data_IF_363846153981
#
_entry.id   IF_363846153981
#
_cell.length_a   1.000
_cell.length_b   1.000
_cell.length_c   1.000
_cell.angle_alpha   90.00
_cell.angle_beta   90.00
_cell.angle_gamma   90.00
#
_symmetry.space_group_name_H-M   'P 1'
#
loop_
_entity.id
_entity.type
_entity.pdbx_description
1 polymer ?
#
# COMPACT_ATOMS: atom_id res chain seq x y z
N UNK A 1 -3.84 -10.62 5.79
CA UNK A 1 -3.75 -9.36 5.45
C UNK A 1 -4.17 -9.08 4.98
N UNK A 2 -4.63 -7.27 5.40
CA UNK A 2 -6.05 -6.91 5.33
C UNK A 2 -5.53 -5.34 4.39
N UNK A 3 -6.67 -4.82 3.30
CA UNK A 3 -6.56 -4.22 2.32
C UNK A 3 -7.33 -2.67 3.00
N UNK A 4 -7.00 -2.04 3.85
CA UNK A 4 -7.59 -0.93 4.04
C UNK A 4 -7.23 0.31 3.42
N UNK A 5 -8.07 1.54 3.47
CA UNK A 5 -8.23 2.32 2.76
C UNK A 5 -7.12 3.39 3.18
N UNK A 6 -6.71 4.53 2.57
CA UNK A 6 -5.60 5.04 3.40
C UNK A 6 -5.33 5.58 4.95
N UNK A 7 -6.72 6.07 4.93
CA UNK A 7 -6.59 7.10 6.17
C UNK A 7 -6.73 5.72 7.62
N UNK A 8 -7.27 5.17 7.57
CA UNK A 8 -7.29 3.83 8.29
C UNK A 8 -6.12 2.86 8.50
N UNK A 9 -5.39 2.63 7.65
CA UNK A 9 -4.14 2.75 7.20
C UNK A 9 -3.09 3.01 8.06
N UNK A 10 -2.75 4.40 7.97
CA UNK A 10 -2.35 5.29 8.42
C UNK A 10 -2.47 5.26 10.39
N UNK A 11 -3.79 5.49 10.37
CA UNK A 11 -3.97 4.88 11.78
C UNK A 11 -3.40 3.85 12.79
N UNK A 12 -3.42 2.52 11.72
CA UNK A 12 -2.96 1.53 11.88
C UNK A 12 -1.49 1.31 11.74
N UNK A 13 -1.19 1.77 11.59
CA UNK A 13 0.48 1.82 11.13
C UNK A 13 0.91 3.04 12.06
N UNK A 14 0.49 4.14 12.50
CA UNK A 14 0.87 4.59 13.82
C UNK A 14 0.73 3.61 15.20
N UNK A 15 -0.57 3.43 15.14
CA UNK A 15 -0.77 2.27 16.38
C UNK A 15 0.47 1.14 16.38
N UNK A 16 1.09 0.94 15.40
CA UNK A 16 1.80 -0.29 14.90
C UNK A 16 3.26 0.06 15.72
N UNK A 17 3.65 1.07 15.24
CA UNK A 17 4.86 2.08 15.91
C UNK A 17 5.01 1.95 16.96
N UNK A 18 3.76 2.70 17.81
CA UNK A 18 3.33 2.84 19.26
C UNK A 18 3.85 1.81 20.13
N UNK A 19 3.10 0.72 19.31
CA UNK A 19 3.33 -0.63 20.18
C UNK A 19 4.78 -1.26 19.87
N UNK A 20 5.82 -1.30 18.84
CA UNK A 20 6.81 -1.64 18.83
C UNK A 20 8.32 -0.68 18.95
N UNK A 21 7.28 0.54 20.14
CA UNK A 21 8.64 1.35 20.51
C UNK A 21 9.81 0.36 21.67
N UNK A 22 9.49 -0.26 22.40
CA UNK A 22 10.77 -0.20 23.34
C UNK A 22 11.21 -1.34 22.44
N UNK A 23 9.81 -2.30 21.79
CA UNK A 23 10.87 -3.78 20.85
C UNK A 23 9.97 -4.62 20.02
N UNK A 24 10.82 -4.18 18.79
CA UNK A 24 10.09 -4.70 17.84
C UNK A 24 10.49 -4.18 16.61
N UNK A 25 10.40 -4.85 15.68
CA UNK A 25 10.68 -3.73 14.01
C UNK A 25 9.40 -3.77 12.84
N UNK A 26 8.98 -2.83 12.65
CA UNK A 26 8.15 -2.35 11.77
C UNK A 26 8.63 -2.58 10.12
N UNK A 27 8.52 -3.61 9.55
CA UNK A 27 8.77 -3.68 8.38
C UNK A 27 7.71 -2.97 7.15
N UNK A 28 8.05 -1.83 6.88
CA UNK A 28 6.89 -1.07 5.53
C UNK A 28 7.81 -1.58 3.98
N UNK A 29 7.18 -1.93 3.06
CA UNK A 29 7.45 -2.03 2.05
C UNK A 29 6.36 -1.50 0.90
N UNK A 30 7.03 -0.74 -0.10
CA UNK A 30 6.47 -0.22 -0.92
C UNK A 30 6.80 -0.80 -2.46
N UNK A 31 5.41 -1.17 -3.14
CA UNK A 31 6.12 -1.85 -4.62
C UNK A 31 4.85 -1.45 -5.59
N UNK A 32 5.59 -1.17 -6.59
CA UNK A 32 4.69 -0.38 -8.07
C UNK A 32 3.96 -1.85 -8.37
N UNK A 33 2.65 -1.88 -8.59
CA UNK A 33 1.48 -2.93 -8.58
C UNK A 33 0.33 -2.56 -9.72
N UNK A 34 0.24 -3.23 -10.61
CA UNK A 34 -0.95 -3.28 -11.61
C UNK A 34 -2.60 -3.60 -10.56
N UNK A 35 -2.21 -4.06 -9.81
CA UNK A 35 -3.52 -5.03 -8.92
C UNK A 35 -3.81 -6.19 -9.92
N UNK A 36 -3.69 -5.96 -10.72
CA UNK A 36 -4.16 -7.60 -11.39
C UNK A 36 -2.91 -8.34 -11.73
N UNK A 37 -3.38 -9.48 -11.75
CA UNK A 37 -2.78 -10.96 -12.02
C UNK A 37 -2.51 -10.83 -12.95
N UNK A 38 -1.20 -12.03 -13.42
CA UNK A 38 -0.89 -12.07 -14.48
C UNK A 38 -1.22 -12.40 -15.77
N UNK A 39 -2.23 -13.18 -15.47
CA UNK A 39 -3.36 -13.58 -16.74
C UNK A 39 -4.25 -12.28 -16.69
N UNK A 40 -4.50 -11.52 -15.93
CA UNK A 40 -5.22 -10.12 -16.77
C UNK A 40 -4.44 -9.39 -17.41
N UNK A 41 -3.03 -9.24 -16.65
CA UNK A 41 -1.99 -8.09 -17.29
C UNK A 41 -2.19 -8.45 -18.78
N UNK A 42 -1.52 -9.95 -19.02
CA UNK A 42 -1.07 -10.49 -20.41
C UNK A 42 -2.59 -10.24 -21.20
N UNK A 43 -3.63 -10.29 -20.72
CA UNK A 43 -5.07 -9.65 -21.78
C UNK A 43 -4.93 -8.86 -22.16
N UNK A 44 -4.53 -7.40 -21.11
CA UNK A 44 -4.83 -5.75 -21.08
C UNK A 44 -3.82 -5.91 -22.04
N UNK A 45 -2.60 -6.23 -22.42
CA UNK A 45 -1.03 -5.93 -23.11
C UNK A 45 -1.64 -6.27 -24.57
N UNK A 46 -2.49 -7.67 -24.81
CA UNK A 46 -2.48 -7.99 -26.16
C UNK A 46 -3.99 -7.11 -26.35
N UNK A 47 -4.35 -6.47 -25.93
CA UNK A 47 -5.63 -5.65 -26.05
C UNK A 47 -5.47 -4.22 -26.34
N UNK A 48 -3.71 -3.92 -25.59
CA UNK A 48 -3.37 -2.51 -25.91
C UNK A 48 -4.02 -1.24 -24.66
N UNK A 49 -4.55 -1.90 -24.10
CA UNK A 49 -5.35 -1.30 -23.07
C UNK A 49 -4.06 -0.75 -22.22
N UNK A 50 -4.65 0.48 -21.73
CA UNK A 50 -3.41 1.21 -20.54
C UNK A 50 -3.98 0.32 -19.08
N UNK A 51 -2.49 0.51 -18.47
CA UNK A 51 -2.33 -0.38 -17.24
C UNK A 51 -2.25 1.22 -16.71
N UNK A 52 -2.76 1.08 -15.52
CA UNK A 52 -2.76 2.06 -14.41
C UNK A 52 -2.22 1.24 -13.28
N UNK A 53 -0.53 2.05 -12.86
CA UNK A 53 -0.24 1.21 -12.06
C UNK A 53 -0.19 2.67 -11.03
N UNK A 54 -0.64 1.08 -10.32
CA UNK A 54 -0.58 1.98 -8.34
C UNK A 54 0.19 1.41 -7.41
N UNK A 55 0.47 1.98 -6.38
CA UNK A 55 1.38 1.77 -5.47
C UNK A 55 0.89 1.05 -4.25
N UNK A 56 1.31 0.09 -3.95
CA UNK A 56 0.94 -1.21 -3.17
C UNK A 56 1.58 -0.92 -1.80
N UNK A 57 1.33 -0.44 -0.91
CA UNK A 57 1.97 -0.25 0.25
C UNK A 57 1.77 -1.40 1.17
N UNK A 58 2.65 -2.31 2.19
CA UNK A 58 2.60 -2.93 3.24
C UNK A 58 3.13 -2.64 4.34
N UNK A 59 2.61 -2.98 5.48
CA UNK A 59 3.37 -2.79 6.74
C UNK A 59 2.76 -4.38 7.84
N UNK A 60 3.97 -4.46 8.57
CA UNK A 60 3.85 -5.57 9.14
C UNK A 60 4.75 -5.36 10.32
N UNK A 61 3.99 -5.69 11.57
CA UNK A 61 5.03 -5.64 12.66
C UNK A 61 5.56 -7.33 13.08
N UNK A 62 5.68 -8.22 11.96
CA UNK A 62 5.61 -9.73 12.12
C UNK A 62 4.74 -10.55 12.68
N UNK A 63 3.25 -9.56 13.03
CA UNK A 63 1.83 -10.21 13.83
C UNK A 63 1.26 -9.87 13.12
N UNK A 64 0.80 -8.89 13.02
CA UNK A 64 -0.11 -7.87 11.91
C UNK A 64 0.21 -7.56 10.76
N UNK A 65 -0.74 -7.48 9.42
CA UNK A 65 0.31 -7.31 8.08
C UNK A 65 -1.54 -6.49 7.73
N UNK A 66 -0.98 -4.76 7.71
CA UNK A 66 -2.39 -4.16 6.93
C UNK A 66 -1.65 -3.84 5.41
N UNK A 67 -1.94 -3.09 4.48
CA UNK A 67 -1.60 -3.71 3.29
C UNK A 67 -2.50 -1.69 2.85
N UNK A 68 -2.51 -0.95 2.08
CA UNK A 68 -3.20 0.05 1.25
C UNK A 68 -3.01 -0.05 -0.23
N UNK A 69 -3.50 0.70 -0.69
CA UNK A 69 -3.18 0.57 -2.45
C UNK A 69 -3.83 2.56 -2.71
N UNK A 70 -2.58 2.95 -3.30
CA UNK A 70 -2.80 4.46 -3.84
C UNK A 70 -2.25 4.27 -4.90
N UNK A 71 -3.27 4.98 -5.92
CA UNK A 71 -2.97 5.81 -7.16
C UNK A 71 -1.43 6.90 -7.29
N UNK A 72 -1.09 7.03 -8.50
CA UNK A 72 0.11 8.30 -7.82
C UNK A 72 -0.56 9.63 -7.49
N UNK A 73 -2.38 10.10 -8.12
CA UNK A 73 -2.62 11.21 -7.71
C UNK A 73 -2.78 11.04 -5.87
N UNK A 74 -3.57 10.11 -5.44
CA UNK A 74 -3.78 9.74 -3.95
C UNK A 74 -2.30 9.72 -2.63
N UNK A 75 -1.20 9.63 -3.77
CA UNK A 75 0.01 9.78 -2.81
C UNK A 75 0.14 11.24 -2.68
N UNK A 76 -0.04 12.06 -3.47
CA UNK A 76 0.26 13.55 -3.80
C UNK A 76 -0.42 14.37 -2.74
N UNK A 77 -2.07 13.89 -2.57
CA UNK A 77 -3.02 14.65 -2.03
C UNK A 77 -2.74 14.23 -0.48
N UNK A 78 -2.07 12.51 -0.15
CA UNK A 78 -1.97 12.24 1.23
C UNK A 78 -0.32 13.09 1.99
N UNK A 79 0.20 13.05 1.21
CA UNK A 79 1.70 14.17 1.62
C UNK A 79 1.53 15.65 1.37
N UNK A 80 0.44 16.23 1.07
CA UNK A 80 0.38 17.16 1.09
C UNK A 80 -0.81 18.14 1.89
N UNK A 81 -1.53 17.31 2.52
CA UNK A 81 -2.46 17.49 3.41
C UNK A 81 -1.88 17.49 4.80
N UNK A 82 -0.78 17.09 4.81
CA UNK A 82 0.05 17.06 6.33
C UNK A 82 1.46 17.92 6.62
N UNK A 83 1.54 18.96 5.67
CA UNK A 83 2.61 19.56 5.68
C UNK A 83 2.32 21.62 5.60
#
# INVERSE_FOLDING_TARGET
>A
MVLLQPDPFLNELTSMFERSTEKGSVWVTLKRSSLKSKVKKNKMTTAGEAIEYRCLIRATDGKKTISTSSSVAGIEFAFRSEI
#
